data_IF_139697348320
#
_entry.id   IF_139697348320
#
_cell.length_a   1.000
_cell.length_b   1.000
_cell.length_c   1.000
_cell.angle_alpha   90.00
_cell.angle_beta   90.00
_cell.angle_gamma   90.00
#
_symmetry.space_group_name_H-M   'P 1'
#
loop_
_entity.id
_entity.type
_entity.pdbx_description
1 polymer ?
#
# COMPACT_ATOMS: atom_id res chain seq x y z
N UNK A 1 4.74 -0.54 -7.69
CA UNK A 1 4.50 0.41 -7.06
C UNK A 1 5.10 1.76 -7.41
N UNK A 2 6.65 1.72 -7.95
CA UNK A 2 7.30 2.61 -8.43
C UNK A 2 7.31 3.22 -9.92
N UNK A 3 6.50 2.27 -10.71
CA UNK A 3 5.45 2.59 -12.26
C UNK A 3 4.31 3.34 -12.34
N UNK A 4 3.74 4.17 -11.04
CA UNK A 4 2.85 4.65 -11.19
C UNK A 4 1.79 4.10 -11.63
N UNK A 5 1.45 2.95 -11.85
CA UNK A 5 0.34 1.81 -12.12
C UNK A 5 -0.96 2.41 -11.29
N UNK A 6 -1.09 2.83 -9.93
CA UNK A 6 -2.39 2.93 -9.12
C UNK A 6 -2.04 4.61 -9.44
N UNK A 7 -3.01 5.21 -9.38
CA UNK A 7 -2.88 6.76 -9.15
C UNK A 7 -4.75 7.31 -8.87
N UNK A 8 -4.47 8.47 -7.96
CA UNK A 8 -5.72 9.07 -7.90
C UNK A 8 -7.05 9.31 -8.36
N UNK A 9 -8.02 8.61 -8.34
CA UNK A 9 -9.16 8.51 -9.23
C UNK A 9 -9.56 10.00 -9.70
N UNK A 10 -10.22 10.21 -10.80
CA UNK A 10 -10.17 11.69 -11.60
C UNK A 10 -11.77 11.82 -11.34
N UNK A 11 -11.51 13.35 -9.94
CA UNK A 11 -12.65 13.73 -9.50
C UNK A 11 -13.25 14.57 -10.98
N UNK A 12 -14.88 14.72 -10.94
CA UNK A 12 -15.27 15.60 -11.80
C UNK A 12 -14.82 15.42 -13.11
N UNK A 13 -14.84 14.57 -13.30
CA UNK A 13 -14.16 14.41 -15.03
C UNK A 13 -15.34 13.64 -15.92
N UNK A 14 -15.89 13.96 -16.86
CA UNK A 14 -17.22 14.04 -18.18
C UNK A 14 -16.92 12.36 -18.01
N UNK A 15 -17.81 11.58 -18.22
CA UNK A 15 -17.37 9.85 -18.64
C UNK A 15 -16.64 9.93 -20.09
N UNK A 16 -16.76 10.72 -20.61
CA UNK A 16 -16.00 10.57 -22.04
C UNK A 16 -14.57 9.93 -21.62
N UNK A 17 -13.52 10.79 -20.54
CA UNK A 17 -12.58 10.68 -20.20
C UNK A 17 -12.39 9.46 -19.56
N UNK A 18 -13.49 9.10 -18.34
CA UNK A 18 -12.55 8.21 -17.38
C UNK A 18 -12.51 6.58 -18.49
N UNK A 19 -13.17 6.37 -19.41
CA UNK A 19 -12.42 5.40 -20.66
C UNK A 19 -11.86 5.42 -21.92
N UNK A 20 -11.04 6.63 -21.64
CA UNK A 20 -9.78 6.46 -23.04
C UNK A 20 -8.39 6.23 -22.00
N UNK A 21 -7.96 5.24 -22.85
CA UNK A 21 -6.72 4.14 -22.35
C UNK A 21 -5.80 4.90 -21.91
N UNK A 22 -4.95 4.53 -21.06
CA UNK A 22 -4.11 5.29 -20.18
C UNK A 22 -2.95 4.81 -20.41
N UNK A 23 -2.31 5.89 -20.85
CA UNK A 23 -0.50 5.36 -21.34
C UNK A 23 0.12 6.12 -20.54
N UNK A 24 1.01 5.26 -19.81
CA UNK A 24 1.76 5.90 -18.79
C UNK A 24 3.14 5.46 -19.26
N UNK A 25 4.09 6.64 -19.63
CA UNK A 25 5.57 5.96 -19.57
C UNK A 25 6.28 6.14 -18.58
N UNK A 26 6.82 4.99 -18.10
CA UNK A 26 7.14 4.43 -16.94
C UNK A 26 8.95 4.29 -17.17
N UNK A 27 9.61 4.69 -18.35
CA UNK A 27 10.99 4.28 -18.59
C UNK A 27 11.87 5.44 -17.70
N UNK A 28 11.49 6.44 -17.37
CA UNK A 28 12.33 6.71 -16.24
C UNK A 28 12.42 6.03 -15.20
N UNK A 29 11.72 4.90 -14.56
CA UNK A 29 11.73 3.86 -13.13
C UNK A 29 12.27 3.13 -13.38
N UNK A 30 12.72 2.54 -14.98
CA UNK A 30 13.61 1.73 -14.89
C UNK A 30 15.16 1.13 -14.38
N UNK A 31 15.45 2.65 -14.24
CA UNK A 31 17.13 2.75 -13.48
C UNK A 31 16.56 2.55 -12.69
N UNK A 32 16.00 2.13 -12.01
CA UNK A 32 15.69 1.46 -10.38
C UNK A 32 15.05 0.37 -10.58
N UNK A 33 15.14 -0.36 -11.53
CA UNK A 33 14.36 -1.59 -11.83
C UNK A 33 15.39 -2.37 -12.08
N UNK A 34 16.43 -3.14 -11.06
CA UNK A 34 18.04 -4.17 -11.37
C UNK A 34 17.40 -4.93 -12.40
N UNK A 35 16.66 -6.17 -12.22
CA UNK A 35 16.28 -7.21 -12.92
C UNK A 35 16.43 -7.11 -14.37
N UNK A 36 15.16 -5.67 -14.81
CA UNK A 36 14.68 -5.40 -15.79
C UNK A 36 16.13 -4.75 -16.58
N UNK A 37 17.02 -3.64 -15.79
CA UNK A 37 18.19 -3.48 -16.48
C UNK A 37 18.92 -4.33 -17.00
N UNK A 38 19.33 -5.37 -16.29
CA UNK A 38 20.28 -6.88 -16.42
C UNK A 38 19.54 -7.37 -17.73
N UNK A 39 18.25 -7.17 -17.64
CA UNK A 39 17.90 -7.94 -19.17
C UNK A 39 17.68 -7.27 -20.30
N UNK A 40 18.37 -6.04 -20.17
CA UNK A 40 18.58 -4.71 -21.10
C UNK A 40 17.15 -4.17 -21.61
N UNK A 41 16.35 -4.23 -20.76
CA UNK A 41 15.34 -3.10 -21.28
C UNK A 41 15.38 -2.02 -21.12
N UNK A 42 15.16 -1.21 -22.14
CA UNK A 42 15.08 0.50 -22.55
C UNK A 42 14.13 1.31 -21.80
N UNK A 43 12.65 1.02 -21.90
CA UNK A 43 11.65 1.24 -22.00
C UNK A 43 10.52 0.63 -21.55
N UNK A 44 9.60 1.04 -20.67
CA UNK A 44 8.37 0.71 -19.56
C UNK A 44 7.18 1.48 -20.38
N UNK A 45 6.16 0.67 -21.05
CA UNK A 45 4.95 1.61 -21.35
C UNK A 45 3.92 0.58 -20.13
N UNK A 46 3.28 1.68 -19.80
CA UNK A 46 1.87 1.06 -19.20
C UNK A 46 0.28 1.33 -19.97
N UNK A 47 -0.38 0.90 -20.59
CA UNK A 47 -1.38 1.25 -21.06
C UNK A 47 -2.82 -0.06 -20.75
N UNK A 48 -3.81 0.56 -20.74
CA UNK A 48 -5.05 0.00 -20.22
C UNK A 48 -6.22 1.06 -19.39
N UNK A 49 -6.58 0.18 -18.83
CA UNK A 49 -8.09 1.01 -17.85
C UNK A 49 -7.11 1.85 -16.90
N UNK A 50 -7.63 3.37 -15.88
CA UNK A 50 -6.88 4.16 -15.15
C UNK A 50 -6.71 2.92 -14.20
N UNK A 51 -6.25 2.48 -13.09
CA UNK A 51 -6.49 1.95 -12.16
C UNK A 51 -6.73 2.96 -10.56
N UNK A 52 -7.06 2.74 -10.18
CA UNK A 52 -7.59 3.28 -8.87
C UNK A 52 -6.79 3.09 -7.47
N UNK A 53 -6.56 3.98 -6.60
CA UNK A 53 -6.21 3.89 -5.23
C UNK A 53 -7.05 3.35 -3.92
N UNK A 54 -8.17 3.62 -4.31
CA UNK A 54 -9.95 3.19 -3.66
C UNK A 54 -9.72 1.86 -3.75
N UNK A 55 -9.88 1.19 -4.21
CA UNK A 55 -10.50 -0.01 -5.29
C UNK A 55 -9.71 -1.25 -5.84
N UNK A 56 -9.20 -0.38 -6.68
CA UNK A 56 -8.00 -1.41 -7.60
C UNK A 56 -6.40 -1.56 -7.04
N UNK A 57 -5.97 -0.99 -6.24
CA UNK A 57 -5.05 -0.70 -5.32
C UNK A 57 -5.25 -2.01 -4.54
N UNK A 58 -6.51 -2.02 -3.58
CA UNK A 58 -6.82 -3.42 -2.81
C UNK A 58 -7.07 -4.30 -3.35
N UNK A 59 -7.44 -4.67 -4.46
CA UNK A 59 -7.79 -5.82 -5.20
C UNK A 59 -6.47 -6.36 -5.88
N UNK A 60 -5.87 -5.84 -5.99
CA UNK A 60 -4.03 -5.97 -6.33
C UNK A 60 -3.55 -6.50 -5.63
N UNK A 61 -3.32 -5.66 -4.06
CA UNK A 61 -2.94 -6.43 -2.52
C UNK A 61 -3.66 -7.79 -2.47
N UNK A 62 -4.80 -7.87 -2.60
CA UNK A 62 -5.73 -9.45 -2.46
C UNK A 62 -5.17 -10.34 -3.49
N UNK A 63 -4.72 -9.64 -5.12
CA UNK A 63 -4.24 -10.73 -5.93
C UNK A 63 -2.75 -11.03 -5.55
N UNK A 64 -1.76 -10.19 -4.80
CA UNK A 64 -0.63 -10.25 -4.54
C UNK A 64 -0.35 -11.65 -3.41
N UNK A 65 -1.39 -10.89 -2.33
CA UNK A 65 -1.18 -12.01 -1.44
C UNK A 65 -2.27 -13.51 -1.38
N UNK A 66 -3.23 -13.76 -2.45
CA UNK A 66 -3.67 -14.87 -2.74
C UNK A 66 -2.69 -15.50 -3.57
N UNK A 67 -1.57 -15.36 -4.13
CA UNK A 67 -0.88 -15.76 -5.15
C UNK A 67 0.12 -16.55 -3.95
N UNK A 68 0.52 -15.38 -3.00
CA UNK A 68 1.76 -16.10 -1.88
C UNK A 68 1.13 -16.75 -1.32
N UNK A 69 -0.25 -17.42 -1.06
CA UNK A 69 -0.80 -17.94 0.63
C UNK A 69 -1.23 -19.14 -0.71
N UNK A 70 -1.84 -18.96 -1.78
CA UNK A 70 -2.82 -20.10 -2.43
C UNK A 70 -1.95 -20.39 -4.00
N UNK A 71 -1.00 -19.53 -4.20
CA UNK A 71 -0.91 -19.91 -5.78
C UNK A 71 0.17 -21.12 -6.18
N UNK A 72 -0.79 -22.13 -6.94
CA UNK A 72 0.42 -23.14 -7.79
C UNK A 72 1.48 -22.52 -8.77
N UNK A 73 2.07 -23.66 -8.70
CA UNK A 73 3.19 -23.72 -9.66
C UNK A 73 3.01 -22.98 -11.31
N UNK A 74 1.80 -23.44 -11.59
CA UNK A 74 1.11 -22.34 -13.17
C UNK A 74 1.27 -21.44 -12.97
N UNK A 75 1.00 -20.46 -11.60
CA UNK A 75 0.35 -18.83 -11.17
C UNK A 75 -0.94 -19.01 -11.37
N UNK A 76 -2.00 -20.06 -10.90
CA UNK A 76 -3.29 -20.15 -10.61
C UNK A 76 -3.75 -20.11 -9.05
N UNK A 77 -4.76 -19.68 -8.75
CA UNK A 77 -5.22 -19.07 -7.37
C UNK A 77 -6.78 -19.59 -7.60
N UNK A 78 -7.40 -20.28 -6.69
CA UNK A 78 -8.40 -20.26 -6.71
C UNK A 78 -8.81 -20.40 -5.27
N UNK A 79 -10.26 -19.46 -4.96
CA UNK A 79 -10.67 -19.19 -3.25
C UNK A 79 -12.26 -18.19 -3.84
N UNK A 80 -12.76 -18.60 -2.47
CA UNK A 80 -13.99 -17.84 -2.54
C UNK A 80 -13.96 -16.41 -2.71
N UNK A 81 -15.19 -15.88 -3.23
CA UNK A 81 -14.70 -14.30 -3.13
C UNK A 81 -14.80 -13.28 -2.20
N UNK A 82 -15.65 -14.05 -1.05
CA UNK A 82 -15.47 -13.81 0.33
C UNK A 82 -14.06 -13.77 0.87
N UNK A 83 -12.95 -14.94 0.73
CA UNK A 83 -12.15 -14.49 1.30
C UNK A 83 -10.99 -14.05 0.34
N UNK A 84 -10.92 -13.44 -0.88
CA UNK A 84 -10.31 -12.75 -1.74
C UNK A 84 -10.75 -11.37 -1.35
N UNK A 85 -11.94 -10.95 -0.87
CA UNK A 85 -11.90 -9.36 -0.01
C UNK A 85 -11.51 -9.38 0.82
N UNK A 86 -11.34 -10.41 2.27
CA UNK A 86 -10.48 -10.04 2.90
C UNK A 86 -8.82 -10.15 2.77
N UNK A 87 -8.60 -10.82 2.03
CA UNK A 87 -7.30 -10.33 1.39
C UNK A 87 -6.95 -9.04 0.87
N UNK A 88 -8.12 -8.23 -0.07
CA UNK A 88 -8.18 -7.37 -0.22
C UNK A 88 -8.40 -6.25 1.15
N UNK A 89 -8.38 -6.30 2.53
CA UNK A 89 -8.53 -5.82 3.26
C UNK A 89 -9.96 -4.97 3.76
N UNK A 90 -10.71 -5.76 3.24
CA UNK A 90 -12.17 -5.56 3.38
C UNK A 90 -12.72 -6.50 4.70
N UNK A 91 -12.77 -5.83 5.65
CA UNK A 91 -14.20 -6.29 6.91
C UNK A 91 -15.30 -7.30 6.14
N UNK A 92 -15.37 -8.41 7.06
CA UNK A 92 -16.44 -8.98 6.53
C UNK A 92 -18.26 -8.63 6.68
N UNK A 93 -18.29 -7.64 7.56
CA UNK A 93 -19.77 -6.79 7.29
C UNK A 93 -19.43 -5.50 6.12
N UNK A 94 -18.64 -5.66 5.25
CA UNK A 94 -18.62 -5.14 4.05
C UNK A 94 -19.12 -5.94 2.88
N UNK A 95 -18.70 -6.93 2.94
CA UNK A 95 -18.88 -8.28 1.69
C UNK A 95 -20.33 -8.48 1.54
N UNK A 96 -20.91 -7.75 0.68
CA UNK A 96 -21.98 -7.11 0.08
C UNK A 96 -22.22 -7.44 -1.35
N UNK A 97 -23.05 -7.71 -2.12
CA UNK A 97 -23.45 -7.92 -3.62
C UNK A 97 -22.50 -6.76 -4.25
N UNK A 98 -22.56 -5.06 -3.85
CA UNK A 98 -21.81 -4.26 -4.35
C UNK A 98 -20.81 -4.40 -4.36
N UNK A 99 -19.84 -4.93 -3.44
CA UNK A 99 -18.47 -4.99 -3.09
C UNK A 99 -17.90 -6.15 -4.10
N UNK A 100 -18.50 -7.50 -4.02
CA UNK A 100 -18.46 -8.23 -4.97
C UNK A 100 -18.19 -7.57 -6.65
N UNK A 101 -19.23 -7.15 -7.10
CA UNK A 101 -18.92 -6.48 -8.37
C UNK A 101 -18.37 -5.52 -8.32
N UNK A 102 -17.57 -4.69 -7.33
CA UNK A 102 -16.91 -3.91 -7.33
C UNK A 102 -14.81 -4.50 -7.74
N UNK A 103 -15.36 -5.40 -7.06
CA UNK A 103 -13.95 -6.34 -6.80
C UNK A 103 -13.83 -7.31 -8.54
N UNK A 104 -14.89 -7.65 -8.97
CA UNK A 104 -14.84 -8.46 -9.99
C UNK A 104 -14.76 -7.40 -11.20
N UNK A 105 -15.14 -5.65 -10.94
CA UNK A 105 -14.78 -4.67 -11.97
C UNK A 105 -13.31 -4.42 -12.01
N UNK A 106 -12.90 -4.45 -10.65
CA UNK A 106 -11.36 -3.63 -10.58
C UNK A 106 -10.48 -5.27 -10.77
N UNK A 107 -10.97 -6.40 -11.04
CA UNK A 107 -10.09 -7.30 -11.27
C UNK A 107 -9.59 -7.35 -12.95
N UNK A 108 -11.12 -6.98 -13.74
CA UNK A 108 -11.52 -7.15 -15.20
C UNK A 108 -10.42 -5.98 -15.73
N UNK A 109 -10.37 -4.59 -14.57
CA UNK A 109 -9.34 -3.27 -14.78
C UNK A 109 -7.96 -4.02 -14.89
N UNK A 110 -7.73 -4.78 -13.90
CA UNK A 110 -6.00 -5.06 -13.60
C UNK A 110 -5.59 -6.20 -14.47
N UNK A 111 -6.56 -6.90 -14.96
CA UNK A 111 -6.57 -7.54 -16.40
C UNK A 111 -6.14 -7.32 -17.87
N UNK A 112 -7.01 -6.46 -18.05
CA UNK A 112 -6.58 -5.62 -19.33
C UNK A 112 -5.70 -4.41 -18.89
N UNK A 113 -5.08 -4.18 -17.62
CA UNK A 113 -3.77 -3.66 -18.11
C UNK A 113 -2.44 -4.27 -18.13
N UNK A 114 -2.01 -3.70 -19.32
CA UNK A 114 -0.11 -3.96 -20.12
C UNK A 114 0.92 -3.64 -19.59
N UNK A 115 1.85 -4.14 -19.06
CA UNK A 115 2.78 -3.81 -19.42
C UNK A 115 4.04 -3.97 -20.38
N UNK A 116 4.50 -3.17 -21.11
CA UNK A 116 5.12 -3.23 -22.32
C UNK A 116 6.45 -2.95 -22.10
N UNK A 117 7.21 -3.48 -22.11
CA UNK A 117 8.66 -4.03 -22.30
C UNK A 117 9.65 -3.38 -23.49
N UNK A 118 10.59 -2.80 -23.79
CA UNK A 118 11.21 -2.38 -25.05
C UNK A 118 12.40 -2.88 -24.76
N UNK A 119 13.46 -3.89 -25.76
CA UNK A 119 14.66 -3.86 -25.92
C UNK A 119 15.13 -3.28 -27.37
N UNK A 120 16.10 -2.20 -26.96
CA UNK A 120 16.83 -1.79 -28.02
C UNK A 120 18.30 -2.27 -28.29
N UNK A 121 18.40 -3.41 -29.70
CA UNK A 121 19.77 -3.73 -29.49
C UNK A 121 20.77 -2.87 -30.62
N UNK A 122 22.31 -3.08 -30.08
CA UNK A 122 23.49 -2.09 -30.78
C UNK A 122 23.03 -2.48 -32.60
N UNK A 123 22.45 -4.47 -33.17
CA UNK A 123 22.87 -4.53 -34.05
C UNK A 123 21.49 -3.98 -34.65
N UNK A 124 21.61 -3.52 -36.57
CA UNK A 124 20.97 -2.66 -37.31
C UNK A 124 20.28 -3.71 -38.13
N UNK A 125 18.92 -3.39 -38.15
CA UNK A 125 18.10 -4.35 -39.51
C UNK A 125 18.65 -3.46 -40.74
N UNK A 126 18.93 -4.06 -42.21
CA UNK A 126 18.86 -4.09 -43.49
C UNK A 126 19.01 -2.83 -43.44
N UNK A 127 17.74 -1.86 -43.13
CA UNK A 127 17.12 -0.29 -42.98
C UNK A 127 17.93 0.50 -42.29
N UNK A 128 18.87 0.12 -41.83
CA UNK A 128 19.55 0.88 -40.95
C UNK A 128 19.22 0.93 -39.47
N UNK A 129 17.95 0.39 -39.31
CA UNK A 129 17.07 1.14 -37.86
C UNK A 129 17.57 -0.10 -36.49
N UNK A 130 17.84 0.21 -35.49
CA UNK A 130 17.99 -0.52 -34.62
C UNK A 130 16.75 -1.88 -34.32
N UNK A 131 17.31 -2.81 -34.28
CA UNK A 131 16.98 -4.40 -33.46
C UNK A 131 15.72 -3.76 -32.52
N UNK A 132 14.46 -4.47 -32.20
CA UNK A 132 13.64 -4.17 -31.33
C UNK A 132 12.96 -5.74 -30.64
N UNK A 133 13.23 -5.39 -29.63
CA UNK A 133 12.90 -6.62 -28.90
C UNK A 133 11.72 -6.40 -28.21
N UNK A 134 10.17 -6.36 -28.19
CA UNK A 134 8.86 -5.71 -27.39
C UNK A 134 8.57 -7.55 -27.04
N UNK A 135 8.39 -6.92 -25.59
CA UNK A 135 7.98 -8.32 -24.24
C UNK A 135 6.65 -7.17 -23.90
N UNK A 136 5.81 -7.75 -24.02
CA UNK A 136 3.59 -7.29 -23.64
C UNK A 136 3.78 -8.27 -22.53
N UNK A 137 3.15 -7.75 -21.35
CA UNK A 137 2.38 -9.19 -20.30
C UNK A 137 1.33 -8.24 -19.52
N UNK A 138 0.23 -8.93 -19.31
CA UNK A 138 -0.69 -8.68 -19.01
C UNK A 138 -0.78 -8.81 -17.03
N UNK A 139 -0.98 -7.81 -15.93
CA UNK A 139 -0.89 -8.15 -14.85
C UNK A 139 -1.37 -9.21 -14.48
N UNK A 140 -2.69 -9.70 -14.74
CA UNK A 140 -2.97 -11.02 -14.18
C UNK A 140 -3.21 -11.38 -16.14
N UNK A 141 -3.55 -12.71 -16.57
CA UNK A 141 -3.72 -13.42 -17.47
C UNK A 141 -5.04 -13.68 -17.93
N UNK A 142 -6.01 -14.18 -16.95
CA UNK A 142 -7.31 -14.19 -17.14
C UNK A 142 -7.97 -14.48 -15.64
N UNK A 143 -9.26 -13.88 -15.53
CA UNK A 143 -10.30 -13.99 -14.78
C UNK A 143 -11.00 -14.81 -14.62
N UNK A 144 -11.91 -16.11 -14.15
CA UNK A 144 -12.99 -16.65 -14.13
C UNK A 144 -13.76 -16.48 -12.58
N UNK A 145 -15.04 -15.80 -12.60
CA UNK A 145 -15.47 -15.61 -11.51
C UNK A 145 -16.96 -16.35 -11.55
N UNK A 146 -17.34 -17.34 -10.69
CA UNK A 146 -18.46 -17.69 -10.67
C UNK A 146 -19.45 -17.63 -9.60
N UNK A 147 -20.73 -16.74 -9.44
CA UNK A 147 -21.27 -16.27 -8.22
C UNK A 147 -21.63 -17.59 -7.87
N UNK A 148 -22.76 -18.30 -8.65
CA UNK A 148 -23.49 -19.73 -7.89
C UNK A 148 -22.74 -20.28 -6.93
N UNK A 149 -21.09 -20.47 -7.48
CA UNK A 149 -19.98 -21.29 -6.51
C UNK A 149 -19.63 -20.10 -5.46
N UNK A 150 -19.70 -19.31 -5.65
CA UNK A 150 -18.69 -17.67 -4.76
C UNK A 150 -17.40 -17.87 -5.13
N UNK A 151 -17.21 -18.48 -6.36
CA UNK A 151 -15.21 -18.71 -6.50
C UNK A 151 -14.90 -17.58 -7.55
N UNK A 152 -13.45 -16.70 -7.24
CA UNK A 152 -13.16 -16.62 -8.23
C UNK A 152 -11.53 -17.09 -8.77
N UNK A 153 -11.06 -17.11 -9.29
CA UNK A 153 -10.06 -18.35 -9.98
C UNK A 153 -8.87 -16.97 -10.95
N UNK A 154 -7.91 -17.01 -10.77
CA UNK A 154 -7.11 -15.80 -11.72
C UNK A 154 -6.09 -16.81 -11.99
N UNK A 155 -5.54 -16.47 -13.00
CA UNK A 155 -3.79 -16.52 -13.47
C UNK A 155 -3.23 -15.83 -13.51
N UNK A 156 -1.83 -15.71 -12.65
CA UNK A 156 -0.75 -14.31 -12.59
C UNK A 156 0.30 -15.00 -14.09
N UNK A 157 0.73 -13.25 -14.13
CA UNK A 157 1.50 -13.78 -15.10
C UNK A 157 3.05 -14.57 -14.59
N UNK A 158 3.30 -15.13 -15.50
CA UNK A 158 4.89 -16.00 -14.73
C UNK A 158 6.05 -14.72 -14.84
N UNK A 159 5.88 -14.31 -15.91
CA UNK A 159 7.43 -13.11 -16.48
C UNK A 159 6.86 -12.11 -15.34
N UNK A 160 6.00 -11.96 -14.88
CA UNK A 160 5.51 -10.60 -14.16
C UNK A 160 6.04 -11.55 -12.24
N UNK A 161 6.13 -12.74 -12.68
CA UNK A 161 6.29 -13.64 -11.12
C UNK A 161 7.82 -13.29 -10.72
N UNK A 162 8.66 -13.44 -12.18
CA UNK A 162 9.76 -13.44 -12.09
C UNK A 162 10.36 -12.09 -12.15
N UNK A 163 9.93 -11.15 -12.73
CA UNK A 163 10.67 -9.90 -12.37
C UNK A 163 10.02 -9.08 -10.84
N UNK A 164 9.28 -9.36 -10.31
CA UNK A 164 8.89 -9.40 -9.10
C UNK A 164 10.14 -10.21 -8.17
N UNK A 165 10.29 -11.28 -8.05
CA UNK A 165 10.95 -12.14 -7.03
C UNK A 165 12.44 -11.47 -7.10
N UNK A 166 13.28 -10.72 -7.64
CA UNK A 166 14.21 -9.76 -7.59
C UNK A 166 14.74 -9.25 -7.42
N UNK A 167 13.19 -7.82 -7.36
CA UNK A 167 13.23 -6.47 -6.94
C UNK A 167 12.70 -6.65 -5.86
N UNK A 168 13.34 -5.57 -5.56
CA UNK A 168 12.91 -4.94 -3.42
C UNK A 168 12.05 -5.37 -3.57
N UNK A 169 11.57 -5.99 -2.10
CA UNK A 169 10.21 -6.02 -1.52
C UNK A 169 9.34 -4.86 -0.98
N UNK A 170 8.34 -4.53 -1.60
CA UNK A 170 8.25 -3.06 -0.56
C UNK A 170 7.05 -3.78 0.18
N UNK A 171 7.04 -4.10 1.10
CA UNK A 171 6.12 -4.27 2.72
C UNK A 171 5.24 -3.29 3.16
N UNK A 172 4.05 -2.80 2.10
CA UNK A 172 3.18 -1.93 2.34
C UNK A 172 1.98 -2.35 3.43
N UNK A 173 2.01 -1.12 4.20
CA UNK A 173 1.38 -1.47 5.77
C UNK A 173 -0.36 -1.32 5.13
N UNK A 174 -1.18 -2.20 4.88
CA UNK A 174 -2.25 -1.26 4.81
C UNK A 174 -3.15 -0.75 5.34
N UNK A 175 -2.50 -0.73 7.48
CA UNK A 175 -2.92 -0.21 7.89
C UNK A 175 -2.59 1.37 7.69
N UNK A 176 -1.81 1.95 7.29
CA UNK A 176 -1.47 3.15 6.94
C UNK A 176 -2.55 3.73 5.99
N UNK A 177 -2.87 2.68 4.84
CA UNK A 177 -3.89 3.18 3.53
C UNK A 177 -5.36 3.38 4.38
N UNK A 178 -5.67 2.46 4.92
CA UNK A 178 -6.93 2.37 5.95
C UNK A 178 -7.23 3.41 7.18
N UNK A 179 -6.22 4.46 7.27
CA UNK A 179 -6.31 5.41 7.77
C UNK A 179 -5.99 6.30 6.95
N UNK A 180 -6.04 6.54 6.04
CA UNK A 180 -6.08 7.75 5.17
C UNK A 180 -7.97 7.76 4.05
N UNK A 181 -8.35 7.29 4.55
CA UNK A 181 -10.05 7.00 3.88
C UNK A 181 -10.11 8.37 3.17
N UNK A 182 -10.73 8.80 1.85
CA UNK A 182 -10.69 9.23 0.83
C UNK A 182 -9.78 10.42 0.03
N UNK A 183 -7.97 9.74 0.78
CA UNK A 183 -7.26 10.48 0.92
C UNK A 183 -6.21 10.06 -0.57
N UNK A 184 -6.63 9.61 -1.62
CA UNK A 184 -6.19 8.68 -2.87
C UNK A 184 -4.58 9.35 -2.98
N UNK A 185 -4.76 10.34 -2.77
CA UNK A 185 -3.38 11.09 -3.28
C UNK A 185 -2.11 10.94 -2.57
N UNK A 186 -2.69 11.25 -0.70
CA UNK A 186 -1.64 10.69 0.19
C UNK A 186 -1.38 8.75 0.28
N UNK A 187 -2.41 7.83 -0.28
CA UNK A 187 -1.92 6.66 -0.45
C UNK A 187 -1.33 6.56 -1.62
N UNK A 188 -1.52 7.23 -2.32
CA UNK A 188 -0.51 7.02 -3.39
C UNK A 188 0.82 7.82 -3.69
N UNK A 189 1.21 8.72 -2.74
CA UNK A 189 2.58 9.20 -2.50
C UNK A 189 3.00 8.36 -1.28
N UNK A 190 2.38 7.64 -0.20
CA UNK A 190 2.81 6.65 0.71
C UNK A 190 3.38 5.43 -0.70
N UNK A 191 2.61 4.95 -0.80
CA UNK A 191 3.29 3.59 -1.53
C UNK A 191 4.23 4.06 -2.49
N UNK A 192 4.15 4.95 -3.31
CA UNK A 192 5.54 5.55 -3.74
C UNK A 192 7.21 5.79 -3.03
N UNK A 193 6.72 6.62 -1.48
CA UNK A 193 7.62 6.92 -1.06
C UNK A 193 8.13 5.56 -0.23
N UNK A 194 7.63 4.54 -0.02
CA UNK A 194 7.96 3.63 0.78
C UNK A 194 8.39 2.78 -0.91
N UNK A 195 8.28 2.67 -2.04
CA UNK A 195 9.27 2.21 -2.38
C UNK A 195 10.55 2.52 -3.07
N UNK A 196 10.98 3.85 -2.41
CA UNK A 196 12.09 4.43 -2.33
C UNK A 196 13.37 3.85 -1.58
N UNK A 197 14.28 4.17 -1.51
CA UNK A 197 15.29 3.79 -0.67
C UNK A 197 15.46 4.34 0.41
N UNK A 198 15.89 3.67 1.47
CA UNK A 198 15.81 4.06 2.70
C UNK A 198 16.18 6.08 3.38
N UNK A 199 17.28 6.10 1.98
CA UNK A 199 17.77 7.98 2.43
C UNK A 199 18.03 7.99 0.91
N UNK A 200 16.80 8.20 0.44
CA UNK A 200 15.98 8.97 -1.25
C UNK A 200 17.13 10.60 -1.56
N UNK A 201 17.31 10.34 -2.75
CA UNK A 201 17.75 11.70 -3.01
C UNK A 201 16.04 12.80 -3.12
N UNK A 202 16.61 14.09 -3.05
CA UNK A 202 15.60 14.87 -3.11
C UNK A 202 14.21 14.50 -4.27
N UNK A 203 13.20 14.63 -4.12
CA UNK A 203 12.33 13.99 -5.41
C UNK A 203 11.87 15.42 -5.75
N UNK A 204 11.70 16.11 -6.98
CA UNK A 204 11.01 17.21 -7.63
C UNK A 204 9.73 16.73 -8.16
N UNK A 205 8.87 18.42 -7.42
CA UNK A 205 7.38 18.32 -7.40
C UNK A 205 6.96 17.94 -8.96
N UNK A 206 7.70 17.91 -10.00
CA UNK A 206 7.46 18.05 -11.22
C UNK A 206 7.21 16.07 -11.45
N UNK A 207 8.55 15.13 -10.91
CA UNK A 207 8.54 13.45 -10.54
C UNK A 207 7.33 13.22 -10.61
N UNK A 208 6.68 13.76 -8.81
CA UNK A 208 5.91 13.79 -8.02
C UNK A 208 4.44 13.88 -9.29
N UNK A 209 4.10 14.99 -9.49
CA UNK A 209 3.34 15.24 -10.57
C UNK A 209 2.81 13.79 -11.93
N UNK A 210 3.80 14.02 -12.27
CA UNK A 210 4.09 12.90 -13.56
C UNK A 210 3.40 11.06 -12.83
N UNK A 211 4.18 10.92 -11.69
CA UNK A 211 4.39 10.16 -11.26
C UNK A 211 2.57 9.46 -10.51
N UNK A 212 1.56 10.78 -10.06
CA UNK A 212 0.58 10.48 -9.83
C UNK A 212 -0.16 10.84 -11.05
N UNK A 213 0.12 11.11 -12.04
CA UNK A 213 -1.24 11.33 -13.35
C UNK A 213 -1.93 12.27 -13.05
N UNK A 214 -1.91 13.53 -12.24
CA UNK A 214 -2.57 14.22 -11.88
C UNK A 214 -3.34 14.94 -13.19
N UNK A 215 -5.03 15.23 -13.02
CA UNK A 215 -5.93 15.67 -14.37
C UNK A 215 -5.85 16.90 -14.61
N UNK A 216 -5.78 17.98 -13.34
CA UNK A 216 -5.77 19.22 -13.54
C UNK A 216 -4.26 19.65 -14.48
N UNK A 217 -5.25 20.86 -15.14
CA UNK A 217 -4.00 21.47 -16.13
C UNK A 217 -3.76 22.47 -15.88
N UNK A 218 -3.67 22.76 -14.46
CA UNK A 218 -2.58 23.92 -13.85
C UNK A 218 -2.00 23.23 -12.59
N UNK A 219 -0.83 23.53 -13.32
CA UNK A 219 0.57 22.93 -12.60
C UNK A 219 0.61 23.01 -10.84
N UNK A 220 0.01 24.68 -10.38
CA UNK A 220 -0.22 25.14 -9.24
C UNK A 220 -1.07 24.36 -8.13
N UNK A 221 -1.82 23.45 -8.93
CA UNK A 221 -3.32 23.39 -8.62
C UNK A 221 -2.94 21.94 -8.50
N UNK A 222 -1.99 21.61 -9.32
CA UNK A 222 -0.92 20.10 -9.01
C UNK A 222 -0.35 19.92 -7.98
N UNK A 223 0.79 21.38 -7.79
CA UNK A 223 1.10 20.98 -6.63
C UNK A 223 1.14 21.05 -5.07
N UNK A 224 -0.16 21.79 -4.84
CA UNK A 224 -1.45 21.91 -4.36
C UNK A 224 -1.59 20.60 -3.45
N UNK A 225 -2.37 20.14 -4.84
CA UNK A 225 -2.89 18.37 -4.25
C UNK A 225 -1.84 17.93 -4.02
N UNK A 226 -0.42 17.71 -4.08
CA UNK A 226 0.84 17.11 -3.57
C UNK A 226 0.98 17.29 -2.36
N UNK A 227 1.19 18.81 -2.05
CA UNK A 227 1.48 19.39 -0.98
C UNK A 227 0.45 18.94 0.30
N UNK A 228 -0.88 18.81 -0.11
CA UNK A 228 -2.10 18.29 0.80
C UNK A 228 -1.50 16.87 1.18
N UNK A 229 -1.30 15.92 0.12
CA UNK A 229 -0.86 14.78 0.18
C UNK A 229 -0.13 14.48 0.88
N UNK A 230 1.23 15.22 1.33
CA UNK A 230 2.29 15.05 1.76
C UNK A 230 1.98 15.31 3.26
N UNK A 231 0.97 16.41 3.71
CA UNK A 231 0.70 16.92 5.13
C UNK A 231 0.15 16.13 5.47
N UNK A 232 -0.75 14.92 4.77
CA UNK A 232 -1.47 13.87 5.10
C UNK A 232 -0.99 13.36 5.86
N UNK A 233 0.17 12.44 5.02
CA UNK A 233 1.32 11.49 5.63
C UNK A 233 2.01 11.96 7.17
N UNK A 234 2.07 13.43 6.73
CA UNK A 234 3.05 14.01 8.12
C UNK A 234 2.06 14.23 9.28
N UNK A 235 1.05 14.79 8.97
CA UNK A 235 -0.25 14.50 10.15
C UNK A 235 -0.53 12.96 10.67
N UNK A 236 -0.71 12.15 10.10
CA UNK A 236 -0.94 10.68 10.02
C UNK A 236 0.64 10.38 10.97
N UNK A 237 1.76 11.14 11.26
CA UNK A 237 2.98 10.78 11.88
C UNK A 237 3.98 9.94 11.14
N UNK A 238 3.41 9.54 10.00
CA UNK A 238 4.44 8.47 8.92
C UNK A 238 5.36 9.09 8.56
N UNK A 239 4.98 10.02 8.03
CA UNK A 239 6.77 11.66 7.27
C UNK A 239 7.26 12.35 7.85
N UNK A 240 8.72 12.70 7.58
CA UNK A 240 8.70 14.04 8.15
C UNK A 240 9.54 14.31 6.57
N UNK A 241 9.41 15.62 6.12
CA UNK A 241 9.60 16.06 5.02
C UNK A 241 9.99 17.43 5.19
N UNK A 242 11.00 18.32 3.97
CA UNK A 242 10.30 19.41 3.96
C UNK A 242 10.87 19.73 2.02
N UNK A 243 10.56 20.99 1.84
CA UNK A 243 10.65 21.63 0.72
C UNK A 243 11.63 22.16 0.27
N UNK A 244 12.74 22.17 -0.44
CA UNK A 244 13.85 22.68 -0.98
C UNK A 244 13.61 22.96 -2.46
N UNK A 245 13.88 24.62 -2.60
CA UNK A 245 14.44 24.59 -3.99
C UNK A 245 15.64 25.03 -4.35
N UNK A 246 15.94 24.54 -5.71
CA UNK A 246 17.06 24.47 -6.45
C UNK A 246 16.87 24.81 -7.64
N UNK A 247 17.03 25.88 -8.03
CA UNK A 247 16.69 27.29 -8.96
C UNK A 247 15.25 27.30 -9.08
N UNK A 248 14.93 27.02 -9.95
CA UNK A 248 13.53 27.15 -10.23
C UNK A 248 12.66 26.09 -9.95
N UNK A 249 12.95 24.97 -9.83
CA UNK A 249 12.22 24.14 -9.04
C UNK A 249 12.49 23.61 -7.65
N UNK A 250 11.20 23.03 -7.29
CA UNK A 250 11.09 22.89 -6.08
C UNK A 250 11.28 21.17 -5.97
N UNK A 251 12.06 20.58 -4.62
CA UNK A 251 12.16 19.45 -4.57
C UNK A 251 11.50 18.96 -3.41
N UNK A 252 11.29 17.90 -2.83
CA UNK A 252 10.96 17.05 -1.67
C UNK A 252 11.93 16.53 -0.76
N UNK A 253 12.60 16.74 -0.08
CA UNK A 253 13.59 16.30 0.85
C UNK A 253 13.00 14.99 2.22
N UNK A 254 12.47 13.81 1.90
CA UNK A 254 12.44 13.03 2.97
C UNK A 254 13.64 13.22 4.11
N UNK A 255 13.60 13.26 5.57
CA UNK A 255 14.30 12.87 6.27
C UNK A 255 13.86 11.36 7.29
N UNK A 256 12.92 11.11 7.32
CA UNK A 256 12.22 10.78 8.33
C UNK A 256 11.13 9.79 7.65
N UNK A 257 10.71 8.18 7.49
CA UNK A 257 9.73 7.38 7.60
C UNK A 257 9.20 6.26 8.92
N UNK A 258 8.22 6.42 8.99
CA UNK A 258 7.50 5.29 10.29
C UNK A 258 6.32 4.60 9.47
N UNK A 259 7.12 3.60 8.42
CA UNK A 259 5.97 2.31 8.36
C UNK A 259 5.02 1.89 9.06
N UNK A 260 5.45 1.91 10.51
CA UNK A 260 4.82 0.82 11.09
C UNK A 260 3.88 1.80 12.12
N UNK A 261 3.56 2.97 12.04
CA UNK A 261 3.07 3.88 12.80
C UNK A 261 3.19 3.59 13.79
N UNK A 262 4.49 3.33 14.63
CA UNK A 262 4.68 3.72 15.86
C UNK A 262 4.54 4.77 16.58
N UNK A 263 3.93 5.22 17.74
CA UNK A 263 4.23 6.51 18.04
C UNK A 263 5.66 6.29 19.09
N UNK A 264 5.97 7.47 18.36
CA UNK A 264 7.69 7.63 19.13
C UNK A 264 6.90 8.19 20.47
N UNK A 265 7.96 7.63 21.93
CA UNK A 265 7.98 8.12 22.96
C UNK A 265 8.04 9.63 22.85
N UNK A 266 7.39 10.25 23.60
CA UNK A 266 7.23 11.49 24.13
C UNK A 266 8.56 11.94 24.12
N UNK A 267 9.00 13.33 23.66
CA UNK A 267 10.34 13.57 24.04
C UNK A 267 10.25 14.24 25.04
N UNK A 268 11.39 14.18 26.22
CA UNK A 268 11.32 14.82 27.67
C UNK A 268 11.01 15.92 27.68
N UNK A 269 11.22 16.72 26.66
CA UNK A 269 10.56 17.99 26.91
C UNK A 269 9.15 18.92 26.73
N UNK A 270 8.46 17.24 25.90
CA UNK A 270 6.56 17.73 25.71
C UNK A 270 5.79 16.99 27.65
N UNK A 271 6.51 16.73 28.25
CA UNK A 271 5.78 16.36 29.59
C UNK A 271 6.25 17.55 30.55
N UNK A 272 4.94 18.08 30.45
CA UNK A 272 4.49 18.65 31.68
C UNK A 272 3.69 18.08 32.66
N UNK A 273 4.11 18.03 33.61
CA UNK A 273 3.72 17.52 34.60
C UNK A 273 2.24 17.45 35.15
N UNK A 274 1.97 16.55 34.22
CA UNK A 274 0.26 16.24 34.78
C UNK A 274 -0.08 15.82 36.10
N UNK A 275 -0.43 16.66 36.98
CA UNK A 275 -0.94 16.41 38.65
C UNK A 275 -1.39 14.90 38.46
N UNK A 276 -1.12 13.70 39.73
CA UNK A 276 -1.31 12.65 39.40
C UNK A 276 -2.64 12.46 39.80
N UNK A 277 -3.64 12.07 38.60
CA UNK A 277 -5.01 11.71 38.46
C UNK A 277 -5.03 10.73 39.58
N UNK A 278 -5.64 10.86 40.71
CA UNK A 278 -5.63 9.74 42.13
C UNK A 278 -6.75 8.59 41.84
N UNK A 279 -7.18 8.76 40.96
CA UNK A 279 -8.18 7.69 40.48
C UNK A 279 -7.82 6.82 39.13
N UNK A 280 -6.08 6.60 38.54
CA UNK A 280 -5.54 5.99 37.96
C UNK A 280 -4.91 5.05 39.00
N UNK A 281 -3.94 5.13 39.78
CA UNK A 281 -3.88 4.81 40.82
C UNK A 281 -4.13 3.81 41.57
N UNK A 282 -5.51 4.00 41.72
CA UNK A 282 -6.40 2.85 42.44
C UNK A 282 -7.18 2.01 41.16
N UNK A 283 -7.33 2.48 39.92
CA UNK A 283 -7.53 1.31 39.16
C UNK A 283 -6.18 -0.22 38.62
N UNK A 284 -5.08 0.47 38.54
CA UNK A 284 -3.92 0.48 38.66
C UNK A 284 -3.55 -1.19 39.82
N UNK A 285 -4.23 -0.61 41.11
CA UNK A 285 -3.83 -1.10 42.35
C UNK A 285 -4.84 -2.50 42.15
N UNK A 286 -5.91 -2.00 42.13
CA UNK A 286 -7.42 -2.97 41.64
C UNK A 286 -6.73 -4.15 40.77
N UNK A 287 -6.09 -3.71 39.64
CA UNK A 287 -5.73 -4.67 38.55
C UNK A 287 -4.32 -5.46 39.23
N UNK A 288 -3.95 -5.36 39.57
CA UNK A 288 -3.05 -5.68 40.42
C UNK A 288 -3.05 -7.29 41.10
N UNK A 289 -3.86 -6.40 41.68
CA UNK A 289 -4.23 -7.60 42.75
C UNK A 289 -5.41 -8.40 42.54
N UNK A 290 -5.56 -8.11 41.16
CA UNK A 290 -7.25 -9.03 40.91
C UNK A 290 -5.95 -10.12 39.87
N UNK A 291 -5.14 -9.91 38.92
CA UNK A 291 -3.78 -10.30 38.38
C UNK A 291 -3.28 -11.74 39.89
N UNK A 292 -2.91 -11.32 40.68
CA UNK A 292 -2.60 -11.96 41.80
C UNK A 292 -3.30 -13.02 42.64
N UNK A 293 -4.56 -12.40 43.01
CA UNK A 293 -5.82 -13.38 43.01
C UNK A 293 -5.98 -14.85 41.69
N UNK A 294 -5.51 -14.64 40.23
CA UNK A 294 -5.49 -15.11 39.44
C UNK A 294 -4.55 -16.37 39.67
N UNK A 295 -3.43 -15.69 39.74
CA UNK A 295 -1.95 -16.67 40.04
C UNK A 295 -2.27 -17.63 40.88
N UNK A 296 -2.70 -17.22 42.38
CA UNK A 296 -2.43 -17.74 43.66
C UNK A 296 -3.78 -18.75 43.31
N UNK A 297 -4.75 -18.72 42.40
CA UNK A 297 -5.89 -19.43 42.24
C UNK A 297 -5.76 -20.96 41.60
N UNK A 298 -4.59 -20.65 40.62
CA UNK A 298 -3.98 -21.69 39.74
C UNK A 298 -3.60 -23.15 40.60
N UNK A 299 -2.94 -22.40 41.76
CA UNK A 299 -2.21 -23.55 42.89
C UNK A 299 -3.22 -23.59 44.36
N UNK A 300 -4.23 -24.27 44.61
CA UNK A 300 -4.89 -24.34 45.52
C UNK A 300 -3.85 -25.00 46.47
N UNK A 301 -2.77 -24.40 47.48
CA UNK A 301 -2.18 -25.00 48.77
C UNK A 301 -3.16 -23.80 49.47
N UNK A 302 -3.05 -24.59 51.05
CA UNK A 302 -3.42 -24.13 52.48
C UNK A 302 -3.07 -22.57 52.54
N UNK A 303 -1.96 -22.32 52.04
CA UNK A 303 -1.00 -20.98 52.38
C UNK A 303 -1.95 -19.98 51.14
N UNK A 304 -2.22 -20.30 49.63
CA UNK A 304 -2.37 -19.86 48.46
C UNK A 304 -3.96 -19.15 49.22
N UNK A 305 -4.92 -20.34 49.49
CA UNK A 305 -5.78 -19.92 50.18
C UNK A 305 -6.13 -18.20 51.36
N UNK A 306 -5.29 -18.70 52.06
CA UNK A 306 -5.22 -17.37 53.01
C UNK A 306 -4.60 -16.52 52.88
N UNK A 307 -3.88 -16.14 51.63
CA UNK A 307 -3.31 -15.19 50.65
C UNK A 307 -4.27 -14.67 49.64
N UNK A 308 -5.33 -15.75 49.30
CA UNK A 308 -6.30 -15.23 48.59
C UNK A 308 -7.61 -14.26 48.96
N UNK A 309 -7.97 -15.13 50.23
CA UNK A 309 -8.67 -14.04 51.13
C UNK A 309 -8.22 -12.91 51.58
N UNK A 310 -7.04 -12.72 52.78
CA UNK A 310 -6.41 -11.70 52.39
C UNK A 310 -6.51 -10.45 51.21
N UNK A 311 -5.64 -10.87 50.00
CA UNK A 311 -5.85 -9.57 49.05
C UNK A 311 -7.77 -9.66 48.31
N UNK A 312 -8.55 -10.63 49.18
CA UNK A 312 -9.95 -10.49 48.19
C UNK A 312 -10.67 -9.48 49.04
N UNK A 313 -10.34 -9.34 50.43
CA UNK A 313 -10.91 -8.26 51.43
C UNK A 313 -9.95 -6.93 51.74
N UNK A 314 -8.52 -6.83 50.63
CA UNK A 314 -8.37 -6.19 50.24
C UNK A 314 -8.67 -5.25 49.38
N UNK A 315 -9.35 -5.92 48.62
CA UNK A 315 -9.80 -5.70 46.83
C UNK A 315 -11.20 -4.89 47.32
N UNK A 316 -12.02 -5.43 48.39
CA UNK A 316 -13.25 -4.21 49.03
C UNK A 316 -13.27 -3.29 49.89
N UNK A 317 -11.95 -2.83 49.75
CA UNK A 317 -11.95 -1.63 50.77
C UNK A 317 -10.80 -0.89 49.79
N UNK A 318 -10.41 -0.84 48.61
CA UNK A 318 -10.41 -0.27 47.57
C UNK A 318 -11.60 0.22 46.23
#
# INVERSE_FOLDING_TARGET
MRLGLFVPTLKGTKYSKRNKPNEIDASKELVQLEVARSEGYSDIKITGPRLDMDHDFKTWVGVVRSLAEYGEPNGRVELSITKFAKFCGYPSSQIRKTLRDRLTNSLLKIMRTTLSFQRTYEEKNVDGSNKISLLMVHLINSVDYNEQKDTVVFYAEPKLAELYRFDHKVLLQLKVINKLPRKETAQALYTFIESLPTKPAPVSLARLRARLNLSSRNVSSQNQTIRNGLKALQDLGYLEYSEIKRGRSIYIQIHSRNPKLKVAPPKPEDIEPKKPDEKAGEIDAKQNIINKITELSQNLTPENIKMIEILSNSLKLL
#
